data_IF_881720479796
#
_entry.id   IF_881720479796
#
_cell.length_a   1.000
_cell.length_b   1.000
_cell.length_c   1.000
_cell.angle_alpha   90.00
_cell.angle_beta   90.00
_cell.angle_gamma   90.00
#
_symmetry.space_group_name_H-M   'P 1'
#
loop_
_entity.id
_entity.type
_entity.pdbx_description
1 polymer ?
#
# COMPACT_ATOMS: atom_id res chain seq x y z
N UNK A 1 0.46 -17.40 -11.85
CA UNK A 1 -0.58 -16.09 -11.17
C UNK A 1 -2.02 -15.99 -11.22
N UNK A 2 -3.14 -16.59 -10.25
CA UNK A 2 -4.33 -16.41 -10.63
C UNK A 2 -4.86 -15.10 -10.82
N UNK A 3 -5.71 -14.43 -10.80
CA UNK A 3 -6.30 -13.15 -10.71
C UNK A 3 -6.65 -13.09 -9.76
N UNK A 4 -6.78 -14.04 -8.91
CA UNK A 4 -7.63 -13.78 -7.08
C UNK A 4 -6.41 -13.79 -5.87
N UNK A 5 -5.13 -13.62 -6.43
CA UNK A 5 -4.08 -13.79 -5.28
C UNK A 5 -3.92 -12.56 -4.53
N UNK A 6 -4.28 -13.38 -3.08
CA UNK A 6 -4.72 -12.60 -2.31
C UNK A 6 -3.90 -12.15 -1.72
N UNK A 7 -2.52 -12.35 -1.81
CA UNK A 7 -1.19 -11.32 -1.48
C UNK A 7 -0.98 -10.16 -2.70
N UNK A 8 -1.52 -10.45 -3.79
CA UNK A 8 -1.11 -9.37 -4.54
C UNK A 8 -2.48 -7.97 -4.54
N UNK A 9 -3.75 -9.30 -4.38
CA UNK A 9 -5.14 -8.21 -4.20
C UNK A 9 -4.74 -7.19 -2.89
N UNK A 10 -3.94 -7.37 -1.71
CA UNK A 10 -3.37 -7.29 -0.52
C UNK A 10 -2.81 -4.96 -1.18
N UNK A 11 -1.89 -5.25 -2.45
CA UNK A 11 -1.39 -4.14 -3.13
C UNK A 11 -2.80 -3.46 -3.42
N UNK A 12 -3.34 -4.37 -4.14
CA UNK A 12 -4.10 -3.45 -4.98
C UNK A 12 -5.13 -2.28 -4.45
N UNK A 13 -5.66 -3.04 -3.17
CA UNK A 13 -6.71 -2.61 -2.04
C UNK A 13 -5.95 -1.45 -1.10
N UNK A 14 -4.68 -1.77 -0.87
CA UNK A 14 -4.12 -0.66 -0.54
C UNK A 14 -3.76 0.90 -1.65
N UNK A 15 -3.28 0.41 -3.05
CA UNK A 15 -3.24 1.31 -3.88
C UNK A 15 -4.66 2.32 -4.21
N UNK A 16 -5.98 0.94 -4.24
CA UNK A 16 -6.97 1.78 -4.24
C UNK A 16 -7.88 2.56 -3.33
N UNK A 17 -7.10 2.32 -1.81
CA UNK A 17 -7.88 3.19 -0.80
C UNK A 17 -6.84 4.04 -0.68
N UNK A 18 -6.05 4.74 -0.75
CA UNK A 18 -4.64 5.29 -0.92
C UNK A 18 -4.30 6.38 -2.37
N UNK A 19 -5.38 6.22 -2.80
CA UNK A 19 -5.09 6.79 -4.93
C UNK A 19 -5.67 8.09 -4.77
N UNK A 20 -6.48 8.79 -3.70
CA UNK A 20 -6.75 10.03 -3.65
C UNK A 20 -5.92 11.19 -2.20
N UNK A 21 -4.91 10.34 -2.01
CA UNK A 21 -4.15 10.90 -0.90
C UNK A 21 -3.22 11.36 -1.71
N UNK A 22 -2.28 12.52 -2.02
CA UNK A 22 -1.25 13.09 -2.60
C UNK A 22 0.65 12.41 -2.66
N UNK A 23 1.21 11.90 -3.31
CA UNK A 23 2.55 11.58 -3.50
C UNK A 23 3.05 12.72 -2.57
N UNK A 24 4.26 12.66 -2.04
CA UNK A 24 5.05 13.51 -1.74
C UNK A 24 5.82 14.69 -2.43
N UNK A 25 5.97 13.85 -3.51
CA UNK A 25 6.18 14.79 -5.14
C UNK A 25 4.88 15.87 -5.30
N UNK A 26 4.18 15.44 -4.86
CA UNK A 26 2.68 16.19 -5.05
C UNK A 26 2.43 16.88 -4.07
N UNK A 27 2.35 17.18 -3.23
CA UNK A 27 2.32 17.76 -1.81
C UNK A 27 2.12 19.44 -2.21
N UNK A 28 3.39 19.84 -2.60
CA UNK A 28 3.66 21.21 -2.93
C UNK A 28 3.04 21.82 -3.71
N UNK A 29 1.99 20.93 -4.59
CA UNK A 29 0.80 21.75 -5.22
C UNK A 29 -0.79 21.84 -4.65
N UNK A 30 -0.63 21.38 -3.12
CA UNK A 30 -1.61 21.61 -2.51
C UNK A 30 -1.57 22.30 -1.07
N UNK A 31 -2.55 23.07 -1.02
CA UNK A 31 -2.79 23.79 0.14
C UNK A 31 -2.41 23.12 1.21
N UNK A 32 -1.66 24.12 2.27
CA UNK A 32 -1.47 23.27 3.29
C UNK A 32 -2.40 23.26 4.30
N UNK A 33 -3.54 23.95 4.41
CA UNK A 33 -4.34 23.76 4.70
C UNK A 33 -5.20 21.94 4.46
N UNK A 34 -4.97 21.76 3.24
CA UNK A 34 -5.19 20.33 3.18
C UNK A 34 -4.98 19.46 3.46
N UNK A 35 -3.50 19.65 3.14
CA UNK A 35 -2.74 18.47 3.58
C UNK A 35 -2.82 18.29 5.16
N UNK A 36 -3.16 19.66 5.96
CA UNK A 36 -3.33 19.15 7.45
C UNK A 36 -4.37 18.06 7.72
N UNK A 37 -5.86 18.52 7.30
CA UNK A 37 -6.38 17.92 6.87
C UNK A 37 -6.46 16.17 6.44
N UNK A 38 -5.71 15.93 5.67
CA UNK A 38 -5.53 14.54 5.39
C UNK A 38 -4.28 13.86 5.85
N UNK A 39 -3.76 14.86 6.75
CA UNK A 39 -2.74 13.68 7.47
C UNK A 39 -3.46 12.99 9.04
N UNK A 40 -4.09 12.62 9.39
CA UNK A 40 -4.55 11.99 10.22
C UNK A 40 -4.99 10.69 9.41
N UNK A 41 -5.65 10.89 8.04
CA UNK A 41 -6.28 10.12 7.15
C UNK A 41 -4.40 9.15 6.68
N UNK A 42 -3.43 9.70 6.37
CA UNK A 42 -2.32 8.96 6.54
C UNK A 42 -1.93 8.20 7.23
N UNK A 43 -2.35 8.26 8.45
CA UNK A 43 -1.91 7.51 9.99
C UNK A 43 -2.78 6.57 9.81
N UNK A 44 -4.18 6.56 9.45
CA UNK A 44 -5.20 5.36 9.27
C UNK A 44 -5.01 4.65 8.40
N UNK A 45 -4.82 5.12 7.09
CA UNK A 45 -4.43 4.38 6.02
C UNK A 45 -2.96 3.91 6.28
N UNK A 46 -1.92 3.66 6.77
CA UNK A 46 -0.71 3.16 7.05
C UNK A 46 -0.95 2.30 7.92
N UNK A 47 -1.68 2.22 9.12
CA UNK A 47 -1.89 1.23 10.21
C UNK A 47 -2.67 0.53 9.69
N UNK A 48 -4.02 0.92 8.82
CA UNK A 48 -5.31 -0.03 8.26
C UNK A 48 -3.83 -1.34 7.52
N UNK A 49 -3.40 -0.65 6.79
CA UNK A 49 -2.74 -1.19 5.42
C UNK A 49 -1.16 -2.55 6.25
N UNK A 50 -0.58 -1.64 7.40
CA UNK A 50 0.09 -2.54 8.35
C UNK A 50 -0.28 -3.83 9.01
N UNK A 51 -1.77 -3.86 9.14
CA UNK A 51 -2.14 -5.18 9.67
C UNK A 51 -2.29 -5.88 9.05
N UNK A 52 -1.98 -5.77 7.66
CA UNK A 52 -1.85 -6.93 6.78
C UNK A 52 -0.81 -7.28 5.40
N UNK A 53 -0.51 -5.81 4.99
CA UNK A 53 0.58 -5.82 3.89
C UNK A 53 1.82 -6.09 4.18
N UNK A 54 2.57 -6.40 5.85
CA UNK A 54 3.66 -7.41 5.51
C UNK A 54 3.10 -8.69 5.55
N UNK A 55 2.10 -9.27 6.14
CA UNK A 55 2.14 -10.87 5.84
C UNK A 55 2.45 -11.08 4.23
N UNK A 56 1.55 -10.54 3.80
CA UNK A 56 1.10 -10.34 2.16
C UNK A 56 2.75 -10.28 1.41
N UNK A 57 3.48 -9.38 2.08
CA UNK A 57 5.10 -9.20 1.35
C UNK A 57 5.70 -10.53 1.71
N UNK A 58 5.84 -11.04 3.08
CA UNK A 58 6.44 -12.41 3.31
C UNK A 58 5.83 -13.11 2.42
N UNK A 59 4.98 -13.50 2.37
CA UNK A 59 4.14 -15.17 1.45
C UNK A 59 4.81 -14.46 0.00
N UNK A 60 4.35 -13.24 -0.67
CA UNK A 60 5.25 -13.11 -1.92
C UNK A 60 6.47 -13.31 -1.88
N UNK A 61 7.41 -12.66 -1.36
CA UNK A 61 8.92 -12.80 -0.99
C UNK A 61 9.04 -14.57 -1.33
N UNK A 62 8.48 -15.01 0.22
CA UNK A 62 9.15 -16.45 -0.16
C UNK A 62 8.38 -17.55 -1.46
N UNK A 63 7.34 -17.19 -2.09
CA UNK A 63 6.89 -17.71 -3.60
C UNK A 63 8.25 -17.35 -4.67
N UNK A 64 9.06 -16.36 -4.40
CA UNK A 64 9.84 -16.06 -5.26
C UNK A 64 11.68 -16.13 -4.64
N UNK A 65 11.36 -16.88 -3.43
CA UNK A 65 12.82 -17.41 -3.18
C UNK A 65 12.46 -18.21 -3.19
N UNK A 66 11.47 -19.53 -3.13
CA UNK A 66 11.52 -21.10 -3.85
C UNK A 66 11.42 -21.12 -5.00
N UNK A 67 11.44 -20.01 -5.92
CA UNK A 67 11.33 -19.78 -7.16
C UNK A 67 12.53 -20.37 -8.24
N UNK A 68 13.89 -19.74 -7.73
CA UNK A 68 15.53 -19.89 -8.17
C UNK A 68 16.12 -21.25 -8.02
N UNK A 69 15.39 -22.25 -8.18
CA UNK A 69 16.10 -23.40 -8.38
C UNK A 69 16.06 -23.22 -9.83
N UNK A 70 17.13 -23.02 -10.56
CA UNK A 70 17.68 -23.44 -12.18
C UNK A 70 18.24 -24.85 -11.65
#
# INVERSE_FOLDING_TARGET
MSESDPDFNAFLAIYSETDHLPYEAQRHLWSPDALAKLEPEYEKTELWAASFAQKACENLLSRFDDGDEA
#
